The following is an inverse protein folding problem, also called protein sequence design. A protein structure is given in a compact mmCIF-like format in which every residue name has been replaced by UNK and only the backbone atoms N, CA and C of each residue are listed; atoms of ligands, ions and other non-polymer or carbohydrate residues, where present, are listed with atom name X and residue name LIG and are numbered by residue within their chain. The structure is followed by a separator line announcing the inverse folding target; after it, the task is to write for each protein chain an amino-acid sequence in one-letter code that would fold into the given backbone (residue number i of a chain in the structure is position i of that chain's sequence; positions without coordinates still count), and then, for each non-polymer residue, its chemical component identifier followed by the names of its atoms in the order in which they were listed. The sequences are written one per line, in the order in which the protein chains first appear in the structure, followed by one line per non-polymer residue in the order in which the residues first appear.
data_IF_114061255499
#
_entry.id   IF_114061255499
#
_cell.length_a   1.000
_cell.length_b   1.000
_cell.length_c   1.000
_cell.angle_alpha   90.00
_cell.angle_beta   90.00
_cell.angle_gamma   90.00
#
_symmetry.space_group_name_H-M   'P 1'
#
loop_
_entity.id
_entity.type
_entity.pdbx_description
1 polymer ?
#
# COMPACT_ATOMS: atom_id res chain seq x y z
N UNK A 1 23.14 -4.73 7.58
CA UNK A 1 21.42 -4.04 7.07
C UNK A 1 21.05 -4.31 6.02
N UNK A 2 19.81 -4.88 6.20
CA UNK A 2 19.31 -5.05 4.51
C UNK A 2 18.90 -3.40 3.62
N UNK A 3 19.75 -3.96 2.72
CA UNK A 3 19.96 -2.30 1.91
C UNK A 3 18.44 -1.84 1.29
N UNK A 4 17.55 -3.26 1.24
CA UNK A 4 16.49 -2.95 0.40
C UNK A 4 15.41 -3.55 1.29
N UNK A 5 13.97 -3.13 0.84
CA UNK A 5 12.99 -3.67 1.39
C UNK A 5 11.70 -3.18 0.32
N UNK A 6 11.17 -4.70 0.01
CA UNK A 6 9.89 -4.74 -0.54
C UNK A 6 8.60 -4.35 0.53
N UNK A 7 7.52 -3.53 -0.21
CA UNK A 7 6.27 -2.92 0.60
C UNK A 7 5.46 -2.63 -1.08
N UNK A 8 4.22 -3.28 -0.12
CA UNK A 8 3.00 -2.75 -0.93
C UNK A 8 2.10 -1.77 0.18
N UNK A 9 1.38 -0.61 -1.02
CA UNK A 9 0.86 0.13 0.19
C UNK A 9 -0.46 0.62 -0.88
N UNK A 10 -1.32 0.97 0.38
CA UNK A 10 -2.76 1.48 -0.23
C UNK A 10 -2.94 2.99 0.24
N UNK A 11 -2.60 3.79 -0.70
CA UNK A 11 -2.59 5.54 -0.40
C UNK A 11 -4.28 6.06 -0.96
N UNK A 12 -5.24 6.50 0.13
CA UNK A 12 -6.35 6.92 0.25
C UNK A 12 -6.28 8.54 0.41
N UNK A 13 -7.55 9.00 0.37
CA UNK A 13 -7.57 10.18 0.87
C UNK A 13 -7.88 10.55 2.02
N UNK A 14 -8.73 9.81 2.56
CA UNK A 14 -9.34 9.84 4.22
C UNK A 14 -9.03 8.65 4.98
N UNK A 15 -8.82 9.28 6.13
CA UNK A 15 -8.39 8.58 7.48
C UNK A 15 -9.64 7.57 7.38
N UNK A 16 -10.88 7.71 7.41
CA UNK A 16 -12.01 6.62 7.22
C UNK A 16 -11.89 5.80 5.66
N UNK A 17 -11.60 6.17 4.83
CA UNK A 17 -11.48 5.02 3.43
C UNK A 17 -10.25 3.83 4.47
N UNK A 18 -9.01 4.44 4.45
CA UNK A 18 -7.77 3.60 5.54
C UNK A 18 -8.68 2.76 6.25
N UNK A 19 -9.62 2.92 7.49
CA UNK A 19 -9.77 2.46 8.73
C UNK A 19 -10.77 1.11 7.55
N UNK A 20 -11.86 1.65 6.93
CA UNK A 20 -12.72 1.05 6.06
C UNK A 20 -11.95 -0.55 5.43
N UNK A 21 -10.63 -0.34 4.69
CA UNK A 21 -9.91 -1.00 3.98
C UNK A 21 -9.04 -2.29 4.83
N UNK A 22 -8.85 -1.26 6.20
CA UNK A 22 -7.91 -1.84 7.41
C UNK A 22 -8.94 -3.01 7.94
N UNK A 23 -10.01 -2.64 7.83
CA UNK A 23 -11.56 -3.52 8.39
C UNK A 23 -11.51 -4.80 7.46
N UNK A 24 -11.74 -4.86 6.21
CA UNK A 24 -12.00 -5.59 5.43
C UNK A 24 -10.75 -6.43 5.38
N UNK A 25 -9.45 -6.33 4.93
CA UNK A 25 -8.12 -6.98 5.39
C UNK A 25 -8.18 -7.66 6.48
N UNK A 26 -8.00 -7.15 7.75
CA UNK A 26 -8.63 -7.78 8.95
C UNK A 26 -9.98 -9.02 9.10
N UNK A 27 -10.28 -9.22 7.83
CA UNK A 27 -11.56 -10.04 7.51
C UNK A 27 -11.41 -10.95 6.54
N UNK A 28 -9.99 -11.00 6.22
CA UNK A 28 -9.41 -11.99 5.45
C UNK A 28 -9.81 -11.30 3.78
N UNK A 29 -10.12 -10.05 3.16
CA UNK A 29 -10.16 -9.33 2.07
C UNK A 29 -8.97 -9.61 1.43
N UNK A 30 -8.56 -9.67 0.18
CA UNK A 30 -7.40 -9.24 -0.43
C UNK A 30 -6.82 -8.15 -0.62
N UNK A 31 -5.64 -8.14 -0.58
CA UNK A 31 -4.88 -6.85 -0.31
C UNK A 31 -4.58 -6.30 -1.77
N UNK A 32 -4.27 -7.61 -2.55
CA UNK A 32 -4.20 -6.29 -4.05
C UNK A 32 -5.35 -5.96 -4.61
N UNK A 33 -6.45 -6.63 -4.48
CA UNK A 33 -7.87 -6.29 -5.02
C UNK A 33 -8.75 -5.11 -4.50
N UNK A 34 -8.07 -4.92 -3.47
CA UNK A 34 -8.34 -3.54 -2.84
C UNK A 34 -7.31 -2.37 -3.30
N UNK A 35 -5.86 -2.81 -3.20
CA UNK A 35 -5.14 -1.45 -3.70
C UNK A 35 -5.48 -1.14 -5.09
N UNK A 36 -5.64 -2.46 -6.21
CA UNK A 36 -6.31 -2.50 -7.59
C UNK A 36 -7.53 -1.34 -7.74
N UNK A 37 -8.22 -1.41 -6.82
CA UNK A 37 -9.52 -0.71 -6.72
C UNK A 37 -9.64 0.44 -5.72
N UNK A 38 -9.14 0.72 -4.93
CA UNK A 38 -9.08 2.20 -4.12
C UNK A 38 -7.75 2.99 -3.97
N UNK A 39 -6.23 2.04 -3.75
CA UNK A 39 -5.64 2.89 -4.07
C UNK A 39 -5.35 3.99 -5.27
N UNK A 40 -5.11 4.94 -4.74
CA UNK A 40 -4.62 6.59 -5.32
C UNK A 40 -3.40 6.44 -6.24
N UNK A 41 -2.46 5.75 -5.70
CA UNK A 41 -1.08 5.43 -6.09
C UNK A 41 -1.04 4.83 -7.32
N UNK A 42 -0.17 5.08 -8.45
CA UNK A 42 0.06 3.98 -9.45
C UNK A 42 0.30 2.48 -9.27
N UNK A 43 0.76 2.93 -8.31
CA UNK A 43 1.37 1.02 -7.67
C UNK A 43 -0.14 0.19 -7.66
N UNK A 44 -0.73 0.83 -7.42
CA UNK A 44 -2.29 0.10 -7.26
C UNK A 44 -3.00 -0.53 -8.26
N UNK A 45 -2.35 -0.57 -9.23
CA UNK A 45 -2.36 -1.16 -10.52
C UNK A 45 -1.93 -2.60 -10.46
N UNK A 46 -0.78 -3.01 -9.62
CA UNK A 46 0.00 -4.21 -9.75
C UNK A 46 -0.19 -4.49 -8.12
N UNK A 47 -1.57 -4.42 -7.38
CA UNK A 47 -2.26 -4.66 -6.49
C UNK A 47 -0.65 -3.52 -5.23
N UNK A 48 -0.78 -2.21 -5.43
CA UNK A 48 0.21 -1.49 -4.16
C UNK A 48 1.18 -2.30 -3.98
N UNK A 49 2.16 -2.98 -4.74
CA UNK A 49 3.39 -3.15 -4.97
C UNK A 49 4.16 -1.87 -5.83
N UNK A 50 5.35 -1.38 -4.73
CA UNK A 50 6.43 -0.37 -4.71
C UNK A 50 7.59 -0.76 -5.31
N UNK A 51 7.44 -2.76 -5.54
CA UNK A 51 9.12 -3.38 -5.29
C UNK A 51 9.98 -3.12 -4.04
N UNK A 52 11.32 -3.21 -4.72
CA UNK A 52 12.03 -3.03 -3.35
C UNK A 52 13.09 -1.80 -3.54
N UNK A 53 12.55 -1.19 -2.86
CA UNK A 53 13.21 0.38 -3.15
C UNK A 53 14.29 0.42 -1.58
N UNK A 54 14.86 1.10 -1.41
CA UNK A 54 16.43 1.43 -0.79
C UNK A 54 16.04 2.51 0.34
N UNK A 55 16.29 2.52 1.52
CA UNK A 55 16.62 3.73 2.69
C UNK A 55 16.58 5.03 1.94
N UNK A 56 16.27 6.12 1.59
CA UNK A 56 16.00 7.37 1.05
C UNK A 56 14.98 7.14 0.03
N UNK A 57 14.97 6.51 -0.38
CA UNK A 57 13.81 6.67 -2.25
C UNK A 57 12.31 6.69 -1.63
N UNK A 58 11.98 6.62 -0.87
CA UNK A 58 10.31 7.28 -0.27
C UNK A 58 10.59 8.34 0.47
N UNK A 59 9.27 9.21 0.20
CA UNK A 59 9.08 9.98 1.49
C UNK A 59 9.20 9.77 2.62
N UNK A 60 9.09 10.88 3.78
CA UNK A 60 9.90 10.55 4.72
C UNK A 60 8.68 9.76 5.52
N UNK A 61 7.74 10.63 5.23
CA UNK A 61 6.58 9.94 6.36
C UNK A 61 5.75 8.37 5.40
N UNK A 62 6.36 7.68 4.26
CA UNK A 62 6.68 6.56 4.53
C UNK A 62 7.00 5.28 5.25
#
# INVERSE_FOLDING_TARGET
MPTKVHAEHILVKTNQEANSILFDLNRGANFEEIAKNRSLCPSGKNGGDLGWFGRGMMVKEF
#
